data_IF_086045384378
#
_entry.id   IF_086045384378
#
_cell.length_a   1.000
_cell.length_b   1.000
_cell.length_c   1.000
_cell.angle_alpha   90.00
_cell.angle_beta   90.00
_cell.angle_gamma   90.00
#
_symmetry.space_group_name_H-M   'P 1'
#
loop_
_entity.id
_entity.type
_entity.pdbx_description
1 polymer ?
#
# COMPACT_ATOMS: atom_id res chain seq x y z
N UNK A 1 6.78 6.27 -11.28
CA UNK A 1 7.18 6.67 -9.94
C UNK A 1 6.14 7.98 -9.53
N UNK A 2 5.95 8.34 -8.76
CA UNK A 2 5.01 9.74 -8.33
C UNK A 2 6.19 10.39 -7.19
N UNK A 3 5.92 12.06 -7.62
CA UNK A 3 6.84 12.68 -7.01
C UNK A 3 5.97 13.40 -6.15
N UNK A 4 6.33 13.37 -4.77
CA UNK A 4 5.43 14.18 -3.34
C UNK A 4 6.23 15.81 -3.68
N UNK A 5 7.13 16.16 -3.88
CA UNK A 5 8.13 17.82 -3.51
C UNK A 5 7.34 18.37 -4.44
N UNK A 6 7.13 17.80 -5.94
CA UNK A 6 6.83 18.82 -6.86
C UNK A 6 5.68 19.06 -6.97
N UNK A 7 5.17 20.31 -7.08
CA UNK A 7 4.12 21.40 -7.46
C UNK A 7 3.15 20.39 -7.65
N UNK A 8 3.08 19.69 -9.18
CA UNK A 8 2.09 18.90 -9.83
C UNK A 8 2.04 17.79 -9.48
N UNK A 9 2.44 16.80 -8.34
CA UNK A 9 2.64 15.90 -8.42
C UNK A 9 3.00 14.60 -9.28
N UNK A 10 3.58 14.93 -10.13
CA UNK A 10 3.39 14.46 -11.90
C UNK A 10 4.47 12.66 -11.14
N UNK A 11 3.62 12.00 -12.45
CA UNK A 11 4.38 10.62 -12.63
C UNK A 11 5.72 11.11 -13.80
N UNK A 12 6.47 9.78 -13.42
CA UNK A 12 7.71 10.11 -13.74
C UNK A 12 8.30 8.99 -14.15
N UNK A 13 9.36 9.03 -15.26
CA UNK A 13 10.03 7.65 -15.37
C UNK A 13 11.74 7.48 -14.33
N UNK A 14 12.45 6.24 -14.78
CA UNK A 14 13.19 5.70 -14.25
C UNK A 14 14.34 6.89 -14.07
N UNK A 15 14.66 7.54 -15.68
CA UNK A 15 16.01 8.26 -15.81
C UNK A 15 15.38 9.76 -15.51
N UNK A 16 14.31 10.22 -14.75
CA UNK A 16 13.95 11.12 -14.33
C UNK A 16 14.26 11.32 -12.81
N UNK A 17 14.40 10.26 -12.15
CA UNK A 17 14.44 10.35 -10.70
C UNK A 17 15.91 11.02 -10.43
N UNK A 18 17.15 10.59 -11.17
CA UNK A 18 18.58 10.97 -11.01
C UNK A 18 18.57 12.46 -11.33
N UNK A 19 17.99 12.97 -12.70
CA UNK A 19 18.37 14.16 -13.13
C UNK A 19 17.22 15.19 -12.44
N UNK A 20 15.95 15.05 -12.12
CA UNK A 20 15.03 16.05 -11.50
C UNK A 20 14.58 15.54 -10.55
N UNK A 21 14.86 14.48 -9.87
CA UNK A 21 14.22 14.01 -8.25
C UNK A 21 15.16 13.45 -7.82
N UNK A 22 16.72 13.66 -7.42
CA UNK A 22 17.72 13.10 -6.49
C UNK A 22 17.15 12.89 -5.39
N UNK A 23 16.90 14.33 -4.93
CA UNK A 23 16.76 14.30 -3.25
C UNK A 23 14.88 14.04 -3.03
N UNK A 24 14.28 14.22 -3.87
CA UNK A 24 12.85 14.46 -3.57
C UNK A 24 12.03 12.76 -2.92
N UNK A 25 10.95 13.01 -2.14
CA UNK A 25 10.21 12.21 -1.48
C UNK A 25 9.09 11.72 -3.02
N UNK A 26 9.56 9.93 -3.00
CA UNK A 26 9.11 9.43 -4.14
C UNK A 26 7.98 8.32 -3.76
N UNK A 27 7.28 7.88 -4.09
CA UNK A 27 6.35 6.62 -4.05
C UNK A 27 6.31 6.09 -5.28
N UNK A 28 6.48 4.61 -4.93
CA UNK A 28 6.56 3.41 -6.51
C UNK A 28 5.66 2.86 -6.27
N UNK A 29 4.39 3.28 -6.93
CA UNK A 29 3.45 1.65 -7.08
C UNK A 29 3.92 0.87 -7.35
N UNK A 30 3.48 -0.57 -7.14
CA UNK A 30 4.20 -1.50 -7.75
C UNK A 30 2.73 -2.60 -8.07
N UNK A 31 2.96 -3.85 -8.52
CA UNK A 31 1.91 -4.65 -9.09
C UNK A 31 2.30 -5.98 -8.52
N UNK A 32 1.20 -6.41 -7.75
CA UNK A 32 1.25 -7.94 -7.15
C UNK A 32 0.23 -8.62 -6.91
N UNK A 33 0.39 -9.72 -7.32
CA UNK A 33 -0.73 -10.39 -8.09
C UNK A 33 -1.47 -9.90 -8.65
N UNK A 34 -1.36 -9.31 -9.66
CA UNK A 34 -3.04 -8.08 -10.19
C UNK A 34 -3.22 -6.73 -9.70
N UNK A 35 -3.02 -6.31 -8.22
CA UNK A 35 -3.11 -5.82 -7.40
C UNK A 35 -2.43 -4.29 -7.31
N UNK A 36 -2.20 -3.25 -7.02
CA UNK A 36 -1.42 -2.25 -6.20
C UNK A 36 -0.52 -2.25 -5.44
N UNK A 37 0.25 -2.34 -4.71
CA UNK A 37 1.29 -2.31 -3.64
C UNK A 37 2.12 -1.30 -3.83
N UNK A 38 2.59 -0.55 -2.61
CA UNK A 38 3.59 0.28 -1.62
C UNK A 38 4.31 -0.20 -0.85
N UNK A 39 5.62 -0.05 -0.87
CA UNK A 39 6.61 -0.62 0.42
C UNK A 39 6.08 0.43 1.65
N UNK A 40 5.88 -0.67 2.79
CA UNK A 40 6.20 0.31 3.90
C UNK A 40 7.00 1.30 4.38
N UNK A 41 8.35 0.98 3.64
CA UNK A 41 9.35 1.74 4.16
C UNK A 41 9.07 3.08 3.26
N UNK A 42 8.39 3.01 1.80
CA UNK A 42 8.31 4.56 1.06
C UNK A 42 7.03 5.17 1.64
N UNK A 43 6.59 4.83 2.38
CA UNK A 43 4.85 5.49 2.81
C UNK A 43 5.03 6.31 4.36
N UNK A 44 5.65 5.03 5.56
CA UNK A 44 5.77 5.26 6.80
C UNK A 44 5.76 6.33 7.30
N UNK A 45 6.51 7.15 6.43
CA UNK A 45 7.15 8.39 6.87
C UNK A 45 6.63 9.51 6.28
N UNK A 46 5.31 9.29 5.98
CA UNK A 46 4.15 10.25 5.08
C UNK A 46 2.93 10.16 5.48
N UNK A 47 2.62 8.55 6.13
CA UNK A 47 1.27 7.78 6.09
C UNK A 47 0.96 7.02 7.02
N UNK A 48 0.13 7.40 7.81
CA UNK A 48 -0.07 6.09 9.43
C UNK A 48 -0.69 4.87 9.03
N UNK A 49 0.41 3.78 8.26
CA UNK A 49 0.03 2.87 7.99
C UNK A 49 -0.34 1.57 9.34
N UNK A 50 -0.56 2.00 10.23
CA UNK A 50 -0.52 1.29 11.64
C UNK A 50 -2.34 0.90 11.51
N UNK A 51 -2.18 -0.44 12.15
CA UNK A 51 -3.71 -1.56 11.80
C UNK A 51 -3.97 -1.61 10.60
N UNK A 52 -3.25 -1.26 9.47
CA UNK A 52 -3.45 -2.24 8.09
C UNK A 52 -2.69 -3.22 7.93
N UNK A 53 -3.01 -4.30 7.23
CA UNK A 53 -2.43 -5.60 7.60
C UNK A 53 -1.50 -5.29 6.15
N UNK A 54 -0.12 -5.79 6.46
CA UNK A 54 0.97 -5.74 5.83
C UNK A 54 1.55 -7.41 5.14
N UNK A 55 2.06 -7.51 3.97
CA UNK A 55 2.89 -8.78 3.59
C UNK A 55 4.10 -8.41 3.13
N UNK A 56 4.64 -9.41 3.22
CA UNK A 56 5.88 -9.54 2.72
C UNK A 56 6.00 -10.30 1.61
N UNK A 57 6.67 -9.60 0.41
CA UNK A 57 6.54 -10.20 -1.34
C UNK A 57 7.90 -9.80 -1.89
N UNK A 58 8.65 -10.30 -1.88
CA UNK A 58 10.20 -10.23 -2.60
C UNK A 58 11.01 -9.66 -1.16
N UNK A 59 10.70 -10.14 -0.20
CA UNK A 59 11.76 -9.68 0.91
C UNK A 59 11.36 -8.31 0.88
N UNK A 60 10.25 -7.46 0.89
CA UNK A 60 9.49 -6.25 1.27
C UNK A 60 8.73 -6.65 1.55
N UNK A 61 8.60 -5.55 2.89
CA UNK A 61 7.36 -5.29 3.50
C UNK A 61 6.50 -4.48 2.67
N UNK A 62 5.08 -4.46 2.58
CA UNK A 62 4.43 -4.60 1.60
C UNK A 62 2.63 -4.51 1.81
N UNK A 63 2.03 -2.54 1.20
CA UNK A 63 0.96 -2.48 1.72
C UNK A 63 -0.13 -2.42 0.77
N UNK A 64 -1.40 -3.20 0.07
CA UNK A 64 -1.97 -3.12 -0.83
C UNK A 64 -2.85 -1.17 -0.60
N UNK A 65 -3.07 -0.80 -1.68
CA UNK A 65 -3.67 0.98 -2.09
C UNK A 65 -5.16 0.48 -2.08
N UNK A 66 -5.71 -0.40 -2.29
CA UNK A 66 -7.10 -0.50 -2.30
C UNK A 66 -7.23 -2.02 -2.00
N UNK A 67 -8.75 -2.43 -1.67
CA UNK A 67 -9.45 -3.49 -1.30
C UNK A 67 -9.32 -4.74 -2.60
N UNK A 68 -9.42 -5.68 -2.12
CA UNK A 68 -9.55 -6.79 -3.38
C UNK A 68 -10.32 -7.51 -3.44
N UNK A 69 -10.57 -8.48 -4.27
CA UNK A 69 -12.05 -9.06 -4.45
C UNK A 69 -11.82 -10.34 -3.02
N UNK A 70 -13.07 -10.51 -2.85
CA UNK A 70 -12.73 -11.72 -1.62
C UNK A 70 -12.41 -12.70 -2.05
N UNK A 71 -11.91 -13.68 -1.14
CA UNK A 71 -11.43 -15.25 -1.35
C UNK A 71 -12.53 -15.60 -0.73
N UNK A 72 -13.43 -16.80 -1.68
CA UNK A 72 -14.27 -17.32 -0.84
C UNK A 72 -14.16 -17.73 1.20
N UNK A 73 -14.93 -16.62 1.63
CA UNK A 73 -14.76 -16.62 3.51
C UNK A 73 -14.91 -18.00 3.77
N UNK A 74 -13.24 -18.51 4.17
CA UNK A 74 -13.53 -19.58 4.86
C UNK A 74 -13.87 -19.76 6.37
N UNK A 75 -14.87 -20.52 6.22
CA UNK A 75 -15.34 -20.80 7.61
C UNK A 75 -14.21 -20.73 8.96
N UNK A 76 -14.63 -19.58 9.85
CA UNK A 76 -14.21 -19.25 10.86
C UNK A 76 -12.99 -18.30 11.32
N UNK A 77 -13.09 -17.21 10.70
CA UNK A 77 -12.51 -16.23 10.32
C UNK A 77 -12.87 -15.28 11.75
N UNK A 78 -12.26 -14.65 12.57
CA UNK A 78 -12.81 -14.02 13.50
C UNK A 78 -12.50 -12.36 13.43
N UNK A 79 -11.60 -12.17 12.53
CA UNK A 79 -11.06 -10.90 12.58
C UNK A 79 -11.31 -10.27 11.23
N UNK A 80 -12.11 -9.28 10.94
CA UNK A 80 -12.36 -8.89 9.50
C UNK A 80 -11.81 -7.41 9.12
N UNK A 81 -11.96 -7.00 7.96
CA UNK A 81 -11.81 -5.31 8.23
C UNK A 81 -12.83 -5.00 8.27
N UNK A 82 -12.70 -3.96 8.69
CA UNK A 82 -14.02 -3.18 9.53
C UNK A 82 -14.42 -2.31 7.95
N UNK A 83 -14.15 -2.27 6.79
CA UNK A 83 -14.71 -1.71 5.58
C UNK A 83 -15.44 -2.38 4.95
N UNK A 84 -14.40 -3.47 4.63
CA UNK A 84 -14.89 -4.37 3.51
C UNK A 84 -15.57 -5.98 3.51
N UNK A 85 -15.00 -6.22 5.00
CA UNK A 85 -15.55 -7.41 5.78
C UNK A 85 -14.57 -8.45 5.32
N UNK A 86 -12.80 -8.01 4.63
CA UNK A 86 -12.19 -8.77 4.13
C UNK A 86 -11.55 -9.81 5.82
N UNK A 87 -11.43 -11.01 5.57
CA UNK A 87 -10.71 -12.00 6.59
C UNK A 87 -8.93 -10.89 6.80
N UNK A 88 -8.86 -11.14 8.30
CA UNK A 88 -7.36 -10.03 7.83
C UNK A 88 -6.66 -11.36 9.49
N UNK A 89 -4.78 -10.78 9.79
CA UNK A 89 -4.28 -11.72 10.65
C UNK A 89 -4.66 -10.01 11.98
N UNK A 90 -4.18 -11.03 13.20
CA UNK A 90 -4.44 -10.15 14.22
C UNK A 90 -3.52 -9.54 14.65
N UNK A 91 -3.08 -8.57 15.13
CA UNK A 91 -4.38 -7.16 15.20
C UNK A 91 -4.76 -6.47 14.17
N UNK A 92 -4.39 -6.57 13.11
CA UNK A 92 -5.37 -5.69 12.03
C UNK A 92 -6.63 -5.15 11.49
N UNK A 93 -6.78 -4.00 11.81
CA UNK A 93 -8.50 -3.62 11.33
C UNK A 93 -8.57 -3.03 10.03
N UNK A 94 -7.41 -2.93 8.70
CA UNK A 94 -8.41 -2.58 7.52
C UNK A 94 -6.89 -3.76 6.71
N UNK A 95 -7.83 -3.95 5.17
CA UNK A 95 -6.78 -4.76 4.58
C UNK A 95 -5.94 -4.08 3.42
N UNK A 96 -6.43 -2.26 3.43
CA UNK A 96 -5.69 -1.86 2.32
C UNK A 96 -5.30 -0.56 3.21
N UNK A 97 -5.06 0.10 2.51
CA UNK A 97 -4.51 2.11 2.71
C UNK A 97 -6.05 2.42 2.38
N UNK A 98 -7.01 2.10 0.82
CA UNK A 98 -8.41 2.66 0.73
C UNK A 98 -8.96 2.05 1.68
N UNK A 99 -9.05 1.02 2.58
CA UNK A 99 -9.73 0.41 3.54
C UNK A 99 -9.91 1.56 4.88
N UNK A 100 -8.16 1.98 4.65
CA UNK A 100 -7.93 3.04 6.37
C UNK A 100 -8.84 4.10 6.35
N UNK A 101 -8.83 4.72 4.83
CA UNK A 101 -8.88 6.33 4.68
C UNK A 101 -10.68 6.72 4.30
N UNK A 102 -11.20 5.55 4.43
CA UNK A 102 -12.56 6.05 4.25
C UNK A 102 -13.46 5.97 5.66
#
# INVERSE_FOLDING_TARGET
MFCLDCPNGGAFCFYCRSSRHHDHAVIQIRRSSYHDVVRVAEVESLLDTGGVQTYVINSAKVVFLNERPLPNSGKGVTHLCEICGRSLLDPCRFCSLGCKVI
#
